data_IF_773042109278
#
_entry.id   IF_773042109278
#
_cell.length_a   1.000
_cell.length_b   1.000
_cell.length_c   1.000
_cell.angle_alpha   90.00
_cell.angle_beta   90.00
_cell.angle_gamma   90.00
#
_symmetry.space_group_name_H-M   'P 1'
#
loop_
_entity.id
_entity.type
_entity.pdbx_description
1 polymer ?
#
# COMPACT_ATOMS: atom_id res chain seq x y z
N UNK A 1 -20.66 -3.24 -3.74
CA UNK A 1 -19.81 -3.55 -4.48
C UNK A 1 -19.74 -5.34 -4.52
N UNK A 2 -18.69 -5.39 -3.77
CA UNK A 2 -18.21 -7.13 -3.29
C UNK A 2 -19.13 -8.16 -2.72
N UNK A 3 -20.19 -7.72 -1.95
CA UNK A 3 -21.21 -8.53 -1.48
C UNK A 3 -22.50 -9.19 -2.48
N UNK A 4 -22.50 -7.67 -3.74
CA UNK A 4 -23.68 -8.28 -4.46
C UNK A 4 -22.73 -8.61 -5.62
N UNK A 5 -21.15 -8.58 -5.81
CA UNK A 5 -20.68 -9.76 -6.77
C UNK A 5 -20.38 -11.25 -6.40
N UNK A 6 -20.84 -11.15 -4.61
CA UNK A 6 -20.77 -13.15 -4.37
C UNK A 6 -19.44 -13.03 -3.64
N UNK A 7 -18.57 -12.17 -3.30
CA UNK A 7 -17.13 -12.08 -3.06
C UNK A 7 -17.35 -11.81 -1.32
N UNK A 8 -16.43 -12.75 -0.59
CA UNK A 8 -16.29 -12.33 0.54
C UNK A 8 -15.26 -11.71 1.09
N UNK A 9 -15.49 -10.58 1.52
CA UNK A 9 -14.55 -8.84 1.94
C UNK A 9 -15.15 -8.84 3.10
N UNK A 10 -14.21 -8.33 3.56
CA UNK A 10 -13.87 -7.09 5.06
C UNK A 10 -13.15 -5.91 4.27
N UNK A 11 -13.62 -5.35 5.56
CA UNK A 11 -13.58 -3.44 5.50
C UNK A 11 -12.92 -3.02 6.04
N UNK A 12 -11.32 -2.81 6.66
CA UNK A 12 -10.89 -2.62 7.70
C UNK A 12 -10.39 -1.33 7.55
N UNK A 13 -10.00 -0.29 8.48
CA UNK A 13 -9.80 1.02 8.32
C UNK A 13 -8.77 0.68 9.66
N UNK A 14 -7.73 1.31 9.23
CA UNK A 14 -5.83 1.48 9.80
C UNK A 14 -5.29 2.07 9.18
N UNK A 15 -4.23 1.60 9.30
CA UNK A 15 -2.77 2.05 8.69
C UNK A 15 -2.11 0.86 7.72
N UNK A 16 -2.18 0.80 7.01
CA UNK A 16 -1.58 -0.33 5.71
C UNK A 16 0.02 0.15 5.78
N UNK A 17 0.45 0.79 6.08
CA UNK A 17 2.56 1.13 6.30
C UNK A 17 2.81 -0.60 7.11
N UNK A 18 3.64 -0.86 6.69
CA UNK A 18 4.61 -1.86 7.29
C UNK A 18 5.28 -1.03 8.46
N UNK A 19 5.13 -1.43 9.27
CA UNK A 19 6.03 -0.87 10.77
C UNK A 19 7.42 -0.47 9.99
N UNK A 20 7.79 0.53 10.30
CA UNK A 20 9.28 1.04 10.27
C UNK A 20 9.25 1.81 8.84
N UNK A 21 8.11 1.41 7.97
CA UNK A 21 7.91 2.41 6.66
C UNK A 21 8.43 3.78 6.46
N UNK A 22 8.27 4.85 7.80
CA UNK A 22 8.28 5.82 8.62
C UNK A 22 9.72 6.26 7.63
N UNK A 23 10.59 5.24 8.15
CA UNK A 23 12.05 5.80 7.31
C UNK A 23 12.29 5.80 5.92
N UNK A 24 11.72 5.59 4.89
CA UNK A 24 11.68 5.36 3.69
C UNK A 24 11.24 6.81 3.03
N UNK A 25 10.75 7.64 3.50
CA UNK A 25 9.70 8.77 3.55
C UNK A 25 11.19 10.00 2.97
N UNK A 26 12.07 9.59 3.28
CA UNK A 26 13.63 10.66 3.70
C UNK A 26 13.54 12.17 3.66
N UNK A 27 13.78 13.08 3.15
CA UNK A 27 13.57 14.37 3.24
C UNK A 27 12.08 15.32 2.35
N UNK A 28 11.12 13.73 2.31
CA UNK A 28 9.93 14.41 1.95
C UNK A 28 9.10 14.65 3.21
N UNK A 29 9.30 15.57 3.52
CA UNK A 29 7.99 15.84 5.19
C UNK A 29 6.85 15.83 4.99
N UNK A 30 6.30 15.64 3.63
CA UNK A 30 4.91 16.31 3.31
C UNK A 30 3.74 15.37 3.07
N UNK A 31 4.06 13.93 3.35
CA UNK A 31 3.52 12.69 2.71
C UNK A 31 2.66 12.86 3.75
N UNK A 32 1.04 13.04 2.89
CA UNK A 32 -0.23 13.02 4.00
C UNK A 32 -0.71 11.94 4.09
N UNK A 33 -0.11 10.70 4.00
CA UNK A 33 -0.07 9.44 4.35
C UNK A 33 0.52 9.59 5.83
N UNK A 34 1.11 9.91 6.18
CA UNK A 34 2.54 9.78 7.22
C UNK A 34 2.18 10.35 8.43
N UNK A 35 0.62 11.47 8.36
CA UNK A 35 0.37 12.58 9.38
C UNK A 35 -0.80 12.22 10.42
N UNK A 36 -1.25 10.85 9.16
CA UNK A 36 -2.52 10.00 9.88
C UNK A 36 -2.34 9.18 11.08
N UNK A 37 -2.04 9.09 12.19
CA UNK A 37 -1.54 8.09 13.27
C UNK A 37 -2.73 7.71 13.85
N UNK A 38 -3.16 6.58 13.28
CA UNK A 38 -4.29 5.57 12.93
C UNK A 38 -3.52 4.17 13.30
N UNK A 39 -3.87 3.53 14.28
CA UNK A 39 -3.55 1.86 14.46
C UNK A 39 -3.37 1.39 13.36
N UNK A 40 -2.69 0.25 13.10
CA UNK A 40 -2.38 -0.90 12.28
C UNK A 40 -3.27 -1.52 11.96
N UNK A 41 -3.61 -1.34 10.62
CA UNK A 41 -4.78 -2.80 9.75
C UNK A 41 -3.61 -3.93 10.07
N UNK A 42 -2.26 -4.26 9.58
CA UNK A 42 -1.85 -5.30 10.27
C UNK A 42 -2.10 -6.20 11.15
N UNK A 43 -2.39 -5.50 12.45
CA UNK A 43 -2.10 -6.33 13.65
C UNK A 43 -3.27 -6.50 13.75
N UNK A 44 -4.59 -5.29 12.99
CA UNK A 44 -5.87 -6.06 13.72
C UNK A 44 -6.07 -7.61 12.93
N UNK A 45 -5.51 -7.10 11.48
CA UNK A 45 -5.65 -8.66 10.57
C UNK A 45 -4.82 -9.80 11.01
N UNK A 46 -4.21 -9.69 11.37
CA UNK A 46 -3.01 -11.00 11.80
C UNK A 46 -1.68 -11.16 10.89
N UNK A 47 -1.72 -9.90 9.72
CA UNK A 47 -1.14 -10.21 8.37
C UNK A 47 -0.06 -9.45 8.42
N UNK A 48 1.06 -9.88 7.39
CA UNK A 48 2.31 -9.00 7.20
C UNK A 48 1.71 -8.37 5.58
N UNK A 49 2.43 -7.08 5.12
CA UNK A 49 2.16 -6.97 3.67
C UNK A 49 2.78 -7.83 2.72
N UNK A 50 3.75 -8.82 2.96
CA UNK A 50 4.40 -10.13 1.84
C UNK A 50 3.06 -10.94 1.88
N UNK A 51 2.16 -11.01 2.44
CA UNK A 51 0.92 -11.69 2.69
C UNK A 51 -0.11 -11.70 1.58
N UNK A 52 0.15 -10.18 1.31
CA UNK A 52 -0.39 -9.76 0.13
C UNK A 52 -0.23 -9.80 -1.35
N UNK A 53 -0.77 -10.80 -2.28
CA UNK A 53 -0.26 -10.99 -3.68
C UNK A 53 -0.19 -9.71 -5.11
N UNK A 54 -1.12 -8.80 -4.37
CA UNK A 54 -1.75 -7.35 -4.79
C UNK A 54 -1.99 -6.37 -3.58
N UNK A 55 -0.97 -4.97 -4.11
CA UNK A 55 -1.41 -4.01 -3.08
C UNK A 55 -1.81 -3.19 -3.70
N UNK A 56 -3.55 -2.31 -3.80
CA UNK A 56 -4.22 -1.10 -4.66
C UNK A 56 -3.41 -0.14 -3.79
N UNK A 57 -3.32 1.08 -4.74
CA UNK A 57 -2.66 2.32 -4.03
C UNK A 57 -3.42 3.32 -4.63
N UNK A 58 -3.40 4.44 -3.93
CA UNK A 58 -4.08 5.98 -4.82
C UNK A 58 -3.37 6.51 -3.39
N UNK A 59 -2.00 7.17 -4.26
CA UNK A 59 -1.11 8.11 -3.57
C UNK A 59 -1.50 9.04 -3.70
N UNK A 60 -1.49 10.24 -2.91
CA UNK A 60 -1.82 11.75 -2.57
C UNK A 60 -0.24 12.51 -3.17
N UNK A 61 -1.01 13.39 -4.24
CA UNK A 61 -0.02 13.96 -5.34
C UNK A 61 1.83 14.17 -3.73
N UNK A 62 2.58 13.89 -4.95
CA UNK A 62 3.97 13.44 -4.39
C UNK A 62 4.45 11.91 -3.74
N UNK A 63 3.09 11.56 -3.29
CA UNK A 63 3.56 9.72 -2.42
C UNK A 63 4.37 8.90 -3.68
N UNK A 64 4.34 8.88 -5.13
CA UNK A 64 4.37 8.05 -5.92
C UNK A 64 5.53 7.26 -6.13
N UNK A 65 6.69 7.92 -5.45
CA UNK A 65 7.81 6.87 -5.60
C UNK A 65 8.17 7.23 -4.10
N UNK A 66 7.58 7.53 -2.50
CA UNK A 66 7.28 6.77 -1.35
C UNK A 66 6.42 5.53 -1.59
N UNK A 67 5.65 5.16 -2.11
CA UNK A 67 5.13 4.29 -2.29
C UNK A 67 5.35 3.02 -2.72
N UNK A 68 6.17 3.16 -3.92
CA UNK A 68 6.62 2.28 -4.81
C UNK A 68 8.11 1.83 -3.93
N UNK A 69 8.74 2.43 -2.76
CA UNK A 69 9.95 2.44 -1.86
C UNK A 69 9.33 1.24 -1.18
N UNK A 70 8.28 1.66 -0.42
CA UNK A 70 7.29 0.87 0.40
C UNK A 70 7.43 -0.67 0.37
N UNK A 71 6.42 -0.85 -1.36
CA UNK A 71 6.77 -1.42 -2.05
C UNK A 71 7.54 -2.57 -2.33
N UNK A 72 8.66 -2.09 -2.75
CA UNK A 72 10.06 -2.45 -2.86
C UNK A 72 10.12 -3.33 -1.64
N UNK A 73 10.28 -2.52 -0.69
CA UNK A 73 10.84 -3.27 0.82
C UNK A 73 10.00 -4.32 1.33
N UNK A 74 8.60 -4.02 1.11
CA UNK A 74 8.00 -4.92 2.08
C UNK A 74 6.86 -6.18 1.34
N UNK A 75 6.66 -6.05 0.27
CA UNK A 75 5.99 -6.88 -0.58
C UNK A 75 6.69 -7.90 -0.52
N UNK A 76 5.74 -9.16 -0.79
CA UNK A 76 6.25 -10.55 -1.67
C UNK A 76 7.14 -10.10 -2.40
N UNK A 77 7.65 -11.31 -2.85
CA UNK A 77 8.28 -11.66 -4.19
C UNK A 77 7.14 -11.84 -4.76
N UNK A 78 7.41 -10.94 -6.55
CA UNK A 78 6.42 -11.51 -7.55
C UNK A 78 4.99 -10.53 -7.55
N UNK A 79 5.07 -10.31 -5.96
CA UNK A 79 3.84 -9.93 -5.73
C UNK A 79 3.30 -7.98 -6.07
N UNK A 80 2.03 -7.48 -6.95
CA UNK A 80 1.31 -6.51 -7.80
C UNK A 80 1.66 -5.30 -7.23
N UNK A 81 1.99 -4.13 -7.12
CA UNK A 81 1.37 -2.64 -7.22
C UNK A 81 0.71 -2.30 -8.06
N UNK A 82 -0.60 -1.99 -8.24
CA UNK A 82 -1.43 -1.30 -8.60
C UNK A 82 -1.76 0.40 -8.08
N UNK A 83 -1.34 0.82 -8.78
CA UNK A 83 -1.45 2.58 -8.75
C UNK A 83 -2.34 3.46 -9.84
N UNK A 84 -3.66 4.29 -8.99
CA UNK A 84 -4.74 4.41 -9.64
C UNK A 84 -4.06 6.30 -9.44
N UNK A 85 -3.73 6.81 -10.57
CA UNK A 85 -3.20 7.92 -10.39
C UNK A 85 -4.18 9.16 -11.11
N UNK A 86 -5.30 8.79 -11.49
CA UNK A 86 -6.00 9.51 -12.15
C UNK A 86 -6.87 8.81 -13.17
N UNK A 87 -8.03 9.22 -13.58
CA UNK A 87 -8.97 8.38 -14.70
C UNK A 87 -8.55 8.35 -15.68
N UNK A 88 -6.97 9.01 -15.64
CA UNK A 88 -6.08 8.00 -17.41
C UNK A 88 -5.29 7.44 -17.09
N UNK A 89 -5.10 7.29 -15.87
CA UNK A 89 -3.42 7.04 -15.77
C UNK A 89 -3.71 5.54 -14.40
N UNK A 90 -3.03 4.68 -14.63
CA UNK A 90 -3.54 3.34 -13.84
C UNK A 90 -1.39 2.72 -14.48
N UNK A 91 -0.89 2.61 -13.27
CA UNK A 91 0.55 1.88 -13.30
C UNK A 91 0.48 0.87 -12.74
N UNK A 92 0.96 -0.64 -13.19
CA UNK A 92 1.08 -1.66 -12.23
C UNK A 92 2.96 -2.00 -12.64
N UNK A 93 3.13 -2.65 -11.57
CA UNK A 93 4.41 -3.15 -10.92
C UNK A 93 4.59 -4.37 -10.53
N UNK A 94 5.38 -5.20 -10.84
CA UNK A 94 5.87 -6.03 -10.23
C UNK A 94 6.55 -6.27 -9.68
N UNK A 95 6.81 -6.96 -8.67
CA UNK A 95 8.46 -6.79 -7.44
C UNK A 95 9.00 -8.20 -7.90
N UNK A 96 10.32 -7.85 -8.70
CA UNK A 96 11.14 -9.21 -9.13
C UNK A 96 11.98 -9.48 -7.71
N UNK A 97 12.42 -10.72 -7.90
CA UNK A 97 13.19 -11.02 -6.99
C UNK A 97 14.93 -9.99 -7.02
N UNK A 98 15.29 -9.85 -6.10
CA UNK A 98 16.44 -8.95 -5.81
C UNK A 98 17.83 -9.52 -6.81
#
# INVERSE_FOLDING_TARGET
FLTRAGLRAETVHGNFFPAGAEHLAKRQANHASLFHQVPSAYQTLDLQCDDFALIFAYPWPGEHHYLQEVFRVFAAEHALLLMFLGPYEIELFRKVPD
#
